data_IF_258151419893
#
_entry.id   IF_258151419893
#
_cell.length_a   1.000
_cell.length_b   1.000
_cell.length_c   1.000
_cell.angle_alpha   90.00
_cell.angle_beta   90.00
_cell.angle_gamma   90.00
#
_symmetry.space_group_name_H-M   'P 1'
#
loop_
_entity.id
_entity.type
_entity.pdbx_description
1 polymer ?
#
# COMPACT_ATOMS: atom_id res chain seq x y z
N UNK A 1 3.56 -5.09 18.14
CA UNK A 1 3.72 -4.32 16.76
C UNK A 1 3.84 -4.53 15.79
N UNK A 2 2.46 -3.88 15.13
CA UNK A 2 2.06 -4.24 13.98
C UNK A 2 3.27 -3.74 12.80
N UNK A 3 3.05 -4.52 11.85
CA UNK A 3 4.13 -4.03 10.53
C UNK A 3 3.64 -4.49 9.18
N UNK A 4 3.53 -3.57 8.13
CA UNK A 4 2.89 -3.56 6.78
C UNK A 4 3.63 -4.86 6.44
N UNK A 5 2.73 -5.42 5.33
CA UNK A 5 3.32 -6.59 4.79
C UNK A 5 4.10 -6.43 3.65
N UNK A 6 5.11 -6.99 3.74
CA UNK A 6 6.34 -6.75 2.73
C UNK A 6 5.58 -7.97 1.47
N UNK A 7 5.38 -7.70 0.25
CA UNK A 7 4.84 -8.37 -0.69
C UNK A 7 6.35 -8.80 -1.93
N UNK A 8 6.16 -9.49 -2.25
CA UNK A 8 6.74 -10.26 -3.54
C UNK A 8 6.09 -10.61 -4.40
N UNK A 9 6.63 -10.27 -5.78
CA UNK A 9 5.84 -10.59 -7.12
C UNK A 9 5.46 -12.06 -7.34
N UNK A 10 5.58 -12.75 -5.94
CA UNK A 10 4.76 -14.69 -5.76
C UNK A 10 3.73 -14.37 -5.20
N UNK A 11 3.82 -13.39 -4.22
CA UNK A 11 2.84 -13.17 -3.56
C UNK A 11 1.82 -11.95 -3.76
N UNK A 12 1.80 -11.56 -4.31
CA UNK A 12 0.88 -10.60 -5.00
C UNK A 12 -0.55 -10.69 -5.32
N UNK A 13 -0.77 -11.68 -6.05
CA UNK A 13 -1.99 -12.16 -6.43
C UNK A 13 -2.71 -12.56 -5.26
N UNK A 14 -2.21 -13.60 -4.67
CA UNK A 14 -2.61 -14.14 -3.25
C UNK A 14 -2.98 -12.65 -2.15
N UNK A 15 -2.20 -12.20 -2.23
CA UNK A 15 -2.52 -10.98 -0.98
C UNK A 15 -3.12 -9.99 -1.06
N UNK A 16 -3.03 -9.64 -2.43
CA UNK A 16 -3.93 -8.26 -3.21
C UNK A 16 -5.10 -8.24 -3.68
N UNK A 17 -4.90 -9.51 -4.57
CA UNK A 17 -5.84 -9.46 -6.38
C UNK A 17 -7.21 -10.37 -5.32
N UNK A 18 -6.53 -11.44 -4.62
CA UNK A 18 -7.91 -12.08 -4.05
C UNK A 18 -7.98 -11.57 -2.97
N UNK A 19 -7.71 -10.71 -2.00
CA UNK A 19 -7.75 -10.85 -0.71
C UNK A 19 -9.37 -9.95 -0.39
N UNK A 20 -10.04 -10.69 0.53
CA UNK A 20 -11.24 -10.17 1.36
C UNK A 20 -11.71 -8.72 1.55
N UNK A 21 -10.13 -8.25 2.33
CA UNK A 21 -10.17 -7.03 2.44
C UNK A 21 -9.48 -6.38 1.91
N UNK A 22 -10.29 -5.11 1.64
CA UNK A 22 -8.73 -4.05 1.10
C UNK A 22 -7.69 -4.05 1.03
N UNK A 23 -7.18 -3.68 0.42
CA UNK A 23 -5.75 -3.77 0.47
C UNK A 23 -5.08 -2.29 -0.27
N UNK A 24 -4.13 -1.87 0.59
CA UNK A 24 -2.94 -0.92 0.87
C UNK A 24 -1.19 -1.15 0.32
N UNK A 25 -1.37 -0.96 -1.45
CA UNK A 25 -0.18 -1.33 -1.27
C UNK A 25 0.58 -0.21 -2.01
N UNK A 26 2.03 -0.25 -0.51
CA UNK A 26 2.85 0.98 -0.92
C UNK A 26 3.96 0.88 -1.93
N UNK A 27 3.85 1.12 -3.11
CA UNK A 27 5.48 0.92 -3.69
C UNK A 27 6.47 2.27 -3.72
N UNK A 28 7.33 1.59 -2.86
CA UNK A 28 8.41 2.34 -2.62
C UNK A 28 9.81 1.95 -2.95
N UNK A 29 10.83 2.60 -2.15
CA UNK A 29 12.29 2.11 -2.46
C UNK A 29 13.25 2.63 -1.29
N UNK A 30 14.01 1.60 -1.01
CA UNK A 30 15.03 1.64 -0.06
C UNK A 30 15.97 3.86 0.26
N UNK A 31 16.03 3.89 -1.03
CA UNK A 31 16.68 5.32 -1.34
C UNK A 31 15.76 6.52 -1.19
N UNK A 32 14.73 5.92 -0.91
CA UNK A 32 13.63 7.32 -1.01
C UNK A 32 12.89 7.86 0.28
N UNK A 33 13.72 9.09 0.66
CA UNK A 33 13.70 9.86 1.78
C UNK A 33 11.65 9.53 2.63
N UNK A 34 11.20 10.32 1.40
CA UNK A 34 9.42 10.33 1.75
C UNK A 34 8.91 8.70 1.90
N UNK A 35 9.44 7.31 1.15
CA UNK A 35 8.86 6.44 1.64
C UNK A 35 9.55 5.66 3.09
N UNK A 36 10.71 6.77 3.51
CA UNK A 36 11.21 6.52 4.52
C UNK A 36 10.44 6.55 6.20
N UNK A 37 10.24 8.20 5.76
CA UNK A 37 8.60 9.13 6.58
C UNK A 37 7.58 7.85 6.34
N UNK A 38 7.21 7.31 5.56
CA UNK A 38 5.79 6.93 5.51
C UNK A 38 5.79 5.77 5.84
N UNK A 39 6.88 4.99 6.20
CA UNK A 39 7.19 3.35 6.60
C UNK A 39 6.78 3.25 7.96
N UNK A 40 7.14 4.06 8.88
CA UNK A 40 6.62 3.61 10.48
C UNK A 40 5.05 4.17 10.33
N UNK A 41 4.37 4.98 9.76
CA UNK A 41 2.83 5.62 9.77
C UNK A 41 2.50 4.26 8.92
N UNK A 42 2.89 3.55 8.23
CA UNK A 42 1.85 2.38 7.52
C UNK A 42 2.25 1.29 8.61
N UNK A 43 3.35 0.84 9.32
CA UNK A 43 3.47 0.08 10.32
C UNK A 43 2.10 0.12 11.27
N UNK A 44 2.04 1.13 11.80
CA UNK A 44 1.18 1.76 13.33
C UNK A 44 -0.61 1.68 12.38
N UNK A 45 -0.55 2.29 10.96
CA UNK A 45 -1.87 1.72 10.59
C UNK A 45 -2.37 0.47 10.69
N UNK A 46 -1.30 -0.26 10.08
CA UNK A 46 -1.15 -1.75 9.81
C UNK A 46 -2.20 -2.72 11.29
N UNK A 47 -1.80 -2.10 12.27
CA UNK A 47 -1.90 -2.43 13.52
C UNK A 47 -2.87 -1.64 13.64
N UNK A 48 -3.54 -0.60 13.37
CA UNK A 48 -4.64 0.02 14.22
C UNK A 48 -6.36 -0.58 13.53
N UNK A 49 -5.77 -0.31 11.90
CA UNK A 49 -6.64 -1.01 10.82
C UNK A 49 -6.83 -2.06 10.51
N UNK A 50 -5.56 -3.36 10.84
CA UNK A 50 -6.11 -4.53 10.47
C UNK A 50 -7.51 -4.89 10.61
N UNK A 51 -8.48 -5.01 10.92
CA UNK A 51 -9.63 -5.67 10.58
C UNK A 51 -10.84 -4.96 9.29
N UNK A 52 -9.74 -3.98 8.85
CA UNK A 52 -10.75 -2.93 7.68
C UNK A 52 -10.08 -2.86 6.67
N UNK A 53 -8.62 -2.95 6.68
CA UNK A 53 -7.19 -2.50 5.71
C UNK A 53 -6.43 -3.28 5.75
N UNK A 54 -5.60 -3.78 4.99
CA UNK A 54 -4.88 -4.65 4.79
C UNK A 54 -3.73 -3.44 4.48
N UNK A 55 -2.24 -3.35 5.04
CA UNK A 55 -1.28 -2.57 4.81
C UNK A 55 -0.06 -3.31 4.59
N UNK A 56 0.70 -3.70 2.52
CA UNK A 56 1.30 -3.83 2.21
C UNK A 56 1.86 -2.85 1.78
N UNK A 57 3.18 -3.36 1.72
CA UNK A 57 4.06 -2.55 0.61
C UNK A 57 4.96 -3.15 -0.26
N UNK A 58 5.77 -2.86 -1.40
CA UNK A 58 5.95 -3.98 -2.58
C UNK A 58 7.45 -2.64 -3.00
N UNK A 59 8.74 -3.56 -2.43
CA UNK A 59 9.71 -2.54 -2.81
C UNK A 59 10.36 -3.04 -4.12
N UNK A 60 10.07 -1.70 -5.11
CA UNK A 60 10.51 -1.43 -6.73
C UNK A 60 11.87 -1.65 -7.02
N UNK A 61 12.33 -1.42 -6.05
CA UNK A 61 14.01 -1.81 -6.52
C UNK A 61 14.51 -3.34 -7.14
N UNK A 62 13.50 -4.53 -6.10
CA UNK A 62 13.57 -5.94 -6.28
C UNK A 62 13.31 -5.48 -8.28
N UNK A 63 14.32 -6.62 -8.53
CA UNK A 63 14.21 -6.88 -10.11
C UNK A 63 13.08 -7.53 -10.61
N UNK A 64 12.45 -8.69 -9.89
CA UNK A 64 11.78 -9.50 -10.25
C UNK A 64 9.98 -8.23 -9.71
N UNK A 65 10.27 -7.30 -9.61
CA UNK A 65 9.10 -6.62 -8.62
C UNK A 65 8.79 -5.31 -9.81
N UNK A 66 9.84 -5.98 -11.18
CA UNK A 66 9.75 -4.45 -12.10
C UNK A 66 8.29 -4.64 -13.31
N UNK A 67 7.94 -6.03 -13.36
CA UNK A 67 6.78 -6.34 -14.15
C UNK A 67 5.34 -5.66 -13.60
N UNK A 68 5.48 -5.75 -12.18
CA UNK A 68 4.82 -5.00 -11.04
C UNK A 68 4.54 -3.45 -11.53
N UNK A 69 5.69 -2.64 -11.10
CA UNK A 69 5.95 -1.73 -11.09
C UNK A 69 4.94 -0.71 -12.49
N UNK A 70 5.45 -1.53 -13.92
CA UNK A 70 5.01 -1.14 -15.00
C UNK A 70 3.76 -1.42 -14.95
N UNK A 71 3.15 -2.29 -14.81
CA UNK A 71 1.95 -2.83 -14.92
C UNK A 71 1.23 -1.79 -14.32
N UNK A 72 1.12 -1.11 -13.34
CA UNK A 72 0.39 -0.19 -12.76
C UNK A 72 0.53 0.94 -12.43
N UNK A 73 1.84 1.63 -13.58
CA UNK A 73 2.66 2.59 -13.99
C UNK A 73 2.84 3.63 -12.98
N UNK A 74 3.91 2.75 -12.06
CA UNK A 74 4.63 3.37 -10.92
C UNK A 74 5.63 4.61 -11.41
N UNK A 75 5.49 6.09 -11.50
CA UNK A 75 5.85 7.02 -11.79
C UNK A 75 6.84 7.49 -10.70
N UNK A 76 6.01 7.86 -9.94
CA UNK A 76 7.07 8.65 -8.31
C UNK A 76 6.39 7.72 -7.34
N UNK A 77 7.31 7.92 -6.13
CA UNK A 77 6.99 6.87 -5.16
C UNK A 77 7.43 8.47 -3.79
N UNK A 78 6.77 7.82 -2.31
CA UNK A 78 5.95 6.52 -2.14
C UNK A 78 4.66 6.64 -2.85
N UNK A 79 3.88 5.59 -4.02
CA UNK A 79 2.75 5.49 -4.68
C UNK A 79 1.71 4.23 -3.98
N UNK A 80 0.80 4.90 -2.92
CA UNK A 80 0.16 3.94 -2.74
C UNK A 80 -1.32 3.82 -3.20
N UNK A 81 -1.59 2.76 -3.57
CA UNK A 81 -2.64 2.05 -4.30
C UNK A 81 -3.79 1.30 -3.30
N UNK A 82 -5.24 1.59 -3.09
CA UNK A 82 -5.74 0.90 -2.55
C UNK A 82 -6.98 -0.03 -3.80
N UNK A 83 -6.36 -1.06 -3.59
CA UNK A 83 -7.38 -2.47 -3.77
C UNK A 83 -8.58 -2.93 -3.26
N UNK A 84 -9.34 -3.09 -3.96
CA UNK A 84 -10.46 -3.92 -3.51
C UNK A 84 -11.32 -4.43 -4.28
N UNK A 85 -11.01 -5.97 -4.20
CA UNK A 85 -11.63 -7.07 -5.08
C UNK A 85 -11.14 -7.25 -6.34
N UNK A 86 -9.55 -7.15 -6.39
CA UNK A 86 -8.91 -6.96 -7.82
C UNK A 86 -8.60 -5.51 -8.25
N UNK A 87 -9.29 -4.64 -7.64
CA UNK A 87 -9.28 -3.59 -8.23
C UNK A 87 -8.90 -2.16 -7.98
N UNK A 88 -8.04 -1.20 -8.49
CA UNK A 88 -7.59 -0.19 -7.63
C UNK A 88 -8.83 1.07 -7.57
N UNK A 89 -9.33 1.07 -6.20
CA UNK A 89 -10.24 2.40 -6.18
C UNK A 89 -9.86 3.98 -5.61
N UNK A 90 -8.21 3.59 -5.78
CA UNK A 90 -7.60 4.95 -4.95
C UNK A 90 -6.70 4.71 -5.32
N UNK A 91 -5.55 6.26 -5.32
CA UNK A 91 -4.22 6.33 -5.45
C UNK A 91 -3.96 7.67 -4.14
N UNK A 92 -3.08 7.00 -3.53
CA UNK A 92 -2.25 7.96 -2.64
C UNK A 92 -0.63 8.38 -3.25
N UNK A 93 -0.80 9.56 -3.54
CA UNK A 93 0.63 9.43 -4.09
C UNK A 93 1.54 10.71 -3.15
N UNK A 94 2.61 10.18 -2.49
CA UNK A 94 3.57 11.18 -1.70
C UNK A 94 3.41 11.20 -0.24
N UNK A 95 4.19 11.37 0.33
CA UNK A 95 3.93 11.21 1.75
C UNK A 95 3.00 12.24 2.46
N UNK A 96 2.48 11.60 3.32
CA UNK A 96 1.62 12.27 4.38
C UNK A 96 1.58 11.91 5.80
N UNK A 97 0.94 12.88 6.75
CA UNK A 97 1.25 12.54 8.27
C UNK A 97 0.16 11.34 8.55
N UNK A 98 0.39 11.17 9.49
CA UNK A 98 -0.43 10.07 9.61
C UNK A 98 -1.65 10.26 9.85
N UNK A 99 -1.87 11.45 10.29
CA UNK A 99 -3.49 11.59 11.06
C UNK A 99 -4.24 11.84 9.21
N UNK A 100 -3.49 12.66 8.97
CA UNK A 100 -4.42 12.87 7.32
C UNK A 100 -4.83 11.89 6.50
N UNK A 101 -3.41 10.84 6.77
CA UNK A 101 -3.89 9.46 5.84
C UNK A 101 -5.01 8.90 6.24
N UNK A 102 -4.61 8.40 7.53
CA UNK A 102 -5.71 7.48 8.38
C UNK A 102 -7.16 8.33 7.68
N UNK A 103 -7.46 9.53 7.74
CA UNK A 103 -8.88 9.84 7.53
C UNK A 103 -8.94 9.61 6.03
N UNK A 104 -7.66 9.83 4.93
CA UNK A 104 -7.85 9.40 3.80
C UNK A 104 -8.58 7.86 3.38
N UNK A 105 -7.74 7.34 4.00
CA UNK A 105 -8.24 5.62 4.08
C UNK A 105 -9.43 5.80 4.70
N UNK A 106 -9.26 5.78 5.80
CA UNK A 106 -11.14 5.47 6.53
C UNK A 106 -12.27 6.14 5.61
N UNK A 107 -11.93 7.63 5.17
CA UNK A 107 -13.24 7.58 4.04
C UNK A 107 -13.52 7.08 2.96
N UNK A 108 -12.30 6.57 2.54
CA UNK A 108 -12.54 5.59 1.16
C UNK A 108 -13.01 4.09 1.32
N UNK A 109 -12.49 3.17 2.38
CA UNK A 109 -13.09 2.41 3.06
C UNK A 109 -14.45 2.03 3.49
N UNK A 110 -15.11 3.34 4.20
CA UNK A 110 -16.10 3.02 4.28
C UNK A 110 -17.22 3.25 3.32
N UNK A 111 -16.81 3.50 2.05
CA UNK A 111 -17.69 4.09 0.93
C UNK A 111 -17.96 2.72 -0.30
N UNK A 112 -16.82 2.29 0.42
CA UNK A 112 -16.62 0.27 -0.90
C UNK A 112 -17.70 -0.44 -0.29
N UNK A 113 -17.98 -0.99 -1.60
CA UNK A 113 -19.76 -1.74 -1.37
C UNK A 113 -19.20 -3.60 -1.49
#
# INVERSE_FOLDING_TARGET
MGKALNLTHETFEAEVLKSSLPVLVDFWAPWCGPCQMMAPILDQLSEELKDKVKITKLDTEVAAHMPLAIQYQIASIPNMKLFYQGKIVQDFIGFRPKAVFEKELNDVVKNLK
#
